data_IF_106838745763
#
_entry.id   IF_106838745763
#
_cell.length_a   1.000
_cell.length_b   1.000
_cell.length_c   1.000
_cell.angle_alpha   90.00
_cell.angle_beta   90.00
_cell.angle_gamma   90.00
#
_symmetry.space_group_name_H-M   'P 1'
#
loop_
_entity.id
_entity.type
_entity.pdbx_description
1 polymer ?
#
# COMPACT_ATOMS: atom_id res chain seq x y z
N UNK A 1 -54.85 -45.71 32.74
CA UNK A 1 -56.37 -45.59 32.43
C UNK A 1 -57.02 -46.82 32.38
N UNK A 2 -56.76 -47.76 31.53
CA UNK A 2 -57.34 -49.09 31.10
C UNK A 2 -57.52 -49.98 32.56
N UNK A 3 -55.91 -50.05 32.89
CA UNK A 3 -56.06 -50.57 34.32
C UNK A 3 -56.64 -49.90 35.92
N UNK A 4 -56.91 -49.14 35.67
CA UNK A 4 -58.13 -47.96 36.71
C UNK A 4 -59.57 -47.97 36.49
N UNK A 5 -60.19 -48.36 35.45
CA UNK A 5 -61.29 -48.95 35.15
C UNK A 5 -61.67 -50.53 35.22
N UNK A 6 -60.61 -51.35 35.15
CA UNK A 6 -60.68 -52.67 35.43
C UNK A 6 -61.09 -53.09 37.09
N UNK A 7 -60.02 -52.39 38.04
CA UNK A 7 -60.34 -52.34 39.40
C UNK A 7 -61.95 -51.56 39.85
N UNK A 8 -62.30 -50.33 39.40
CA UNK A 8 -63.21 -50.03 39.85
C UNK A 8 -64.76 -50.96 39.33
N UNK A 9 -64.55 -51.42 38.19
CA UNK A 9 -65.57 -52.49 37.79
C UNK A 9 -65.45 -53.60 38.67
N UNK A 10 -64.82 -53.67 39.89
CA UNK A 10 -64.64 -54.78 40.43
C UNK A 10 -65.48 -54.25 41.80
N UNK A 11 -65.83 -53.00 42.15
CA UNK A 11 -66.16 -52.48 43.21
C UNK A 11 -67.88 -52.71 43.10
N UNK A 12 -68.55 -53.16 44.12
CA UNK A 12 -70.12 -52.76 44.24
C UNK A 12 -70.43 -51.32 44.64
N UNK A 13 -70.67 -50.46 43.45
CA UNK A 13 -71.24 -49.12 43.35
C UNK A 13 -72.21 -48.97 42.14
N UNK A 14 -73.53 -48.57 42.82
CA UNK A 14 -73.91 -47.46 41.21
C UNK A 14 -73.18 -47.20 39.74
N UNK A 15 -73.36 -47.67 38.89
CA UNK A 15 -72.93 -47.14 37.64
C UNK A 15 -72.82 -45.94 37.39
N UNK A 16 -73.93 -45.03 37.64
CA UNK A 16 -73.72 -43.24 38.08
C UNK A 16 -72.45 -43.31 38.64
N UNK A 17 -72.08 -43.72 39.75
CA UNK A 17 -71.31 -43.03 40.68
C UNK A 17 -69.64 -43.39 39.86
N UNK A 18 -69.58 -44.75 39.34
CA UNK A 18 -68.62 -45.25 38.70
C UNK A 18 -67.66 -43.95 37.64
N UNK A 19 -69.27 -43.80 36.65
CA UNK A 19 -69.04 -43.00 35.77
C UNK A 19 -68.45 -41.38 36.08
N UNK A 20 -68.98 -41.10 37.38
CA UNK A 20 -68.64 -39.83 37.67
C UNK A 20 -66.95 -39.52 38.41
N UNK A 21 -66.96 -40.91 38.87
CA UNK A 21 -65.48 -40.94 39.12
C UNK A 21 -64.38 -40.97 38.68
N UNK A 22 -64.87 -41.63 37.56
CA UNK A 22 -63.51 -41.71 36.07
C UNK A 22 -63.59 -40.55 35.64
N UNK A 23 -64.61 -39.87 35.31
CA UNK A 23 -64.87 -38.48 34.85
C UNK A 23 -63.71 -37.33 35.78
N UNK A 24 -64.09 -37.26 37.06
CA UNK A 24 -63.36 -37.11 38.04
C UNK A 24 -61.65 -37.18 37.89
N UNK A 25 -61.74 -38.07 37.89
CA UNK A 25 -59.88 -38.73 37.77
C UNK A 25 -59.38 -38.37 36.81
N UNK A 26 -60.16 -38.29 35.59
CA UNK A 26 -59.64 -37.96 33.93
C UNK A 26 -59.52 -35.98 34.02
N UNK A 27 -60.69 -35.82 34.57
CA UNK A 27 -60.25 -34.17 34.62
C UNK A 27 -58.94 -33.57 35.22
N UNK A 28 -59.03 -34.13 36.83
CA UNK A 28 -57.84 -33.65 37.78
C UNK A 28 -56.09 -34.60 36.95
N UNK A 29 -56.53 -35.79 36.37
CA UNK A 29 -54.99 -35.96 35.93
C UNK A 29 -54.84 -35.29 35.00
N UNK A 30 -55.68 -34.33 33.80
CA UNK A 30 -55.61 -33.51 32.87
C UNK A 30 -55.24 -32.06 33.50
N UNK A 31 -55.23 -31.73 34.22
CA UNK A 31 -54.98 -30.43 35.61
C UNK A 31 -53.76 -30.52 35.25
N UNK A 32 -53.17 -31.78 36.05
CA UNK A 32 -52.30 -32.17 36.70
C UNK A 32 -50.78 -32.00 35.49
N UNK A 33 -51.65 -32.85 34.25
CA UNK A 33 -50.72 -33.03 32.70
C UNK A 33 -50.36 -31.14 32.60
N UNK A 34 -51.37 -30.52 32.68
CA UNK A 34 -51.19 -29.26 32.07
C UNK A 34 -50.36 -28.19 32.55
N UNK A 35 -50.29 -28.58 34.00
CA UNK A 35 -49.46 -27.51 34.83
C UNK A 35 -47.98 -27.89 34.91
N UNK A 36 -47.78 -29.64 34.23
CA UNK A 36 -46.46 -30.27 34.08
C UNK A 36 -45.91 -29.50 33.27
N UNK A 37 -46.69 -29.80 32.09
CA UNK A 37 -46.34 -29.12 30.97
C UNK A 37 -45.91 -27.86 30.65
N UNK A 38 -46.69 -26.70 31.25
CA UNK A 38 -46.43 -25.37 31.63
C UNK A 38 -44.97 -25.29 32.20
N UNK A 39 -44.44 -26.33 33.39
CA UNK A 39 -43.41 -25.82 34.03
C UNK A 39 -42.63 -25.96 33.49
N UNK A 40 -42.59 -27.16 32.55
CA UNK A 40 -41.19 -28.04 31.75
C UNK A 40 -41.01 -26.98 30.27
N UNK A 41 -42.15 -26.32 29.77
CA UNK A 41 -41.77 -25.33 28.77
C UNK A 41 -41.01 -24.43 29.14
N UNK A 42 -41.34 -23.45 30.44
CA UNK A 42 -40.50 -22.82 30.62
C UNK A 42 -38.98 -22.92 31.32
N UNK A 43 -38.83 -24.38 31.42
CA UNK A 43 -37.71 -24.65 31.73
C UNK A 43 -36.57 -25.08 30.59
N UNK A 44 -37.08 -25.44 29.71
CA UNK A 44 -36.36 -25.37 28.12
C UNK A 44 -36.24 -24.35 27.18
N UNK A 45 -37.25 -23.23 27.50
CA UNK A 45 -36.97 -22.24 26.25
C UNK A 45 -35.86 -21.36 26.76
N UNK A 46 -35.79 -21.10 28.27
CA UNK A 46 -35.50 -20.43 28.54
C UNK A 46 -33.42 -20.46 28.60
N UNK A 47 -33.27 -21.75 28.49
CA UNK A 47 -32.26 -22.21 28.28
C UNK A 47 -31.36 -22.42 26.34
N UNK A 48 -32.40 -22.47 25.73
CA UNK A 48 -32.19 -22.91 24.25
C UNK A 48 -32.08 -21.72 23.61
N UNK A 49 -32.71 -21.10 24.28
CA UNK A 49 -32.53 -19.34 23.42
C UNK A 49 -31.63 -18.38 24.01
N UNK A 50 -31.00 -18.91 25.34
CA UNK A 50 -29.80 -18.03 25.42
C UNK A 50 -28.34 -18.81 25.19
N UNK A 51 -28.38 -19.85 25.15
CA UNK A 51 -27.33 -20.75 24.29
C UNK A 51 -27.00 -20.06 22.82
N UNK A 52 -28.56 -19.80 21.58
CA UNK A 52 -28.70 -19.55 20.63
C UNK A 52 -28.09 -18.14 20.44
N UNK A 53 -28.23 -17.16 21.51
CA UNK A 53 -27.99 -15.96 21.62
C UNK A 53 -26.33 -15.53 21.77
N UNK A 54 -25.76 -16.55 22.99
CA UNK A 54 -24.54 -16.28 23.13
C UNK A 54 -23.54 -16.95 21.59
N UNK A 55 -24.09 -17.85 21.37
CA UNK A 55 -23.74 -18.62 19.98
C UNK A 55 -23.79 -17.31 18.64
N UNK A 56 -25.09 -17.00 18.79
CA UNK A 56 -25.13 -15.85 17.94
C UNK A 56 -23.90 -14.45 17.82
N UNK A 57 -24.03 -14.20 18.76
CA UNK A 57 -22.88 -13.31 19.66
C UNK A 57 -21.54 -13.14 18.90
N UNK A 58 -21.14 -15.09 19.82
CA UNK A 58 -19.46 -15.18 19.18
C UNK A 58 -19.68 -15.18 17.70
N UNK A 59 -20.62 -15.54 16.91
CA UNK A 59 -20.47 -15.28 15.65
C UNK A 59 -20.29 -14.28 14.90
N UNK A 60 -21.31 -13.05 15.65
CA UNK A 60 -21.16 -11.73 15.18
C UNK A 60 -19.69 -10.88 15.97
N UNK A 61 -19.42 -11.32 16.73
CA UNK A 61 -17.58 -11.03 16.82
C UNK A 61 -16.50 -11.57 15.89
N UNK A 62 -16.94 -13.04 15.37
CA UNK A 62 -15.53 -12.94 14.55
C UNK A 62 -16.13 -12.81 13.06
N UNK A 63 -17.27 -12.39 12.40
CA UNK A 63 -17.49 -11.63 11.42
C UNK A 63 -17.29 -10.31 11.97
N UNK A 64 -16.86 -9.54 12.54
CA UNK A 64 -17.07 -8.22 12.83
C UNK A 64 -14.96 -8.47 12.94
N UNK A 65 -14.53 -9.36 13.75
CA UNK A 65 -13.12 -9.26 12.97
C UNK A 65 -12.68 -9.50 11.95
N UNK A 66 -12.85 -10.78 11.52
CA UNK A 66 -12.44 -11.06 9.68
C UNK A 66 -13.17 -9.85 8.83
N UNK A 67 -14.10 -8.92 9.65
CA UNK A 67 -14.16 -7.63 8.46
C UNK A 67 -13.00 -6.32 8.63
N UNK A 68 -12.48 -6.46 10.44
CA UNK A 68 -11.99 -5.21 10.10
C UNK A 68 -10.48 -5.96 9.94
N UNK A 69 -9.94 -7.45 10.28
CA UNK A 69 -8.95 -7.87 9.11
C UNK A 69 -8.78 -8.06 7.78
N UNK A 70 -9.66 -8.05 7.36
CA UNK A 70 -9.81 -7.84 5.96
C UNK A 70 -9.80 -6.48 5.50
N UNK A 71 -10.48 -5.68 5.93
CA UNK A 71 -10.31 -4.56 5.65
C UNK A 71 -8.89 -3.63 5.88
N UNK A 72 -8.31 -3.88 7.05
CA UNK A 72 -7.25 -3.42 7.82
C UNK A 72 -6.21 -3.99 6.29
N UNK A 73 -6.04 -5.14 6.19
CA UNK A 73 -4.73 -6.06 5.45
C UNK A 73 -5.36 -5.34 3.46
N UNK A 74 -6.21 -5.05 3.38
CA UNK A 74 -6.64 -4.60 2.10
C UNK A 74 -6.20 -2.66 1.95
N UNK A 75 -6.51 -2.31 3.31
CA UNK A 75 -5.50 -0.79 3.22
C UNK A 75 -4.30 -0.60 3.61
N UNK A 76 -3.65 -1.83 4.26
CA UNK A 76 -1.93 -2.01 4.09
C UNK A 76 -1.30 -2.29 3.09
N UNK A 77 -2.41 -3.31 2.42
CA UNK A 77 -1.22 -3.42 0.85
C UNK A 77 -2.03 -2.63 -0.35
N UNK A 78 -2.74 -1.07 -0.29
CA UNK A 78 -2.87 -0.58 -0.55
C UNK A 78 -1.91 0.59 -1.37
N UNK A 79 -1.22 0.76 -2.68
CA UNK A 79 -0.43 1.94 -2.24
C UNK A 79 -1.21 3.19 -2.34
N UNK A 80 -0.45 4.05 -2.41
CA UNK A 80 -0.92 5.60 -1.66
C UNK A 80 0.23 6.58 -1.97
N UNK A 81 1.40 6.38 -2.04
CA UNK A 81 2.68 6.92 -2.84
C UNK A 81 3.34 5.91 -3.71
N UNK A 82 4.23 6.74 -4.73
CA UNK A 82 4.90 5.79 -5.65
C UNK A 82 6.86 6.85 -5.46
N UNK A 83 7.04 5.86 -5.64
CA UNK A 83 8.82 6.11 -6.20
C UNK A 83 9.21 5.67 -7.46
N UNK A 84 9.54 6.32 -8.77
CA UNK A 84 10.04 5.85 -9.55
C UNK A 84 11.44 6.08 -9.41
N UNK A 85 12.90 5.48 -9.62
CA UNK A 85 13.50 5.04 -9.20
C UNK A 85 14.69 4.36 -11.11
N UNK A 86 15.20 5.85 -11.81
CA UNK A 86 15.30 5.92 -12.83
C UNK A 86 16.96 6.07 -12.97
N UNK A 87 17.67 4.31 -13.44
CA UNK A 87 19.24 5.06 -14.07
C UNK A 87 19.32 4.66 -15.06
N UNK A 88 18.57 3.42 -16.02
CA UNK A 88 18.83 2.74 -16.63
C UNK A 88 19.18 1.20 -16.18
N UNK A 89 18.90 0.66 -15.07
CA UNK A 89 17.50 0.30 -15.12
C UNK A 89 16.64 1.28 -14.82
N UNK A 90 15.12 1.08 -14.96
CA UNK A 90 13.87 2.05 -14.25
C UNK A 90 13.24 0.88 -13.59
N UNK A 91 12.76 1.18 -12.65
CA UNK A 91 12.08 0.65 -11.55
C UNK A 91 11.10 1.50 -10.49
N UNK A 92 9.61 1.30 -10.52
CA UNK A 92 8.80 1.57 -9.77
C UNK A 92 8.32 0.72 -8.06
N UNK A 93 8.11 1.85 -7.05
CA UNK A 93 7.39 1.22 -5.58
C UNK A 93 6.45 1.86 -5.95
N UNK A 94 5.28 1.11 -5.34
CA UNK A 94 4.11 1.49 -4.49
C UNK A 94 4.21 2.10 -3.42
N UNK A 95 4.06 2.64 -2.44
CA UNK A 95 3.80 2.74 -1.09
C UNK A 95 2.92 2.77 0.09
N UNK A 96 2.52 1.99 0.86
CA UNK A 96 1.36 1.98 1.44
C UNK A 96 1.30 3.64 2.48
N UNK A 97 0.26 3.42 3.24
CA UNK A 97 0.34 4.92 4.42
C UNK A 97 1.40 4.67 5.38
N UNK A 98 1.86 3.67 5.83
CA UNK A 98 3.10 3.51 6.45
C UNK A 98 4.50 3.88 5.43
N UNK A 99 4.33 4.39 4.46
CA UNK A 99 5.30 4.46 3.77
C UNK A 99 6.44 3.43 3.33
N UNK A 100 5.75 2.08 3.49
CA UNK A 100 6.12 0.41 3.09
C UNK A 100 5.80 0.02 1.38
N UNK A 101 6.64 -0.47 0.91
CA UNK A 101 6.87 -0.89 0.02
C UNK A 101 5.35 -2.16 -0.60
N UNK A 102 4.85 -2.35 -1.48
CA UNK A 102 3.78 -3.51 -1.26
C UNK A 102 3.40 -3.38 -2.87
N UNK A 103 4.07 -3.21 -3.27
CA UNK A 103 4.04 -3.03 -5.02
C UNK A 103 5.95 -2.91 -5.35
N UNK A 104 6.05 -3.79 -6.49
CA UNK A 104 7.31 -3.07 -6.98
C UNK A 104 7.32 -3.91 -8.38
N UNK A 105 7.68 -3.00 -9.65
CA UNK A 105 7.43 -2.89 -11.00
C UNK A 105 8.97 -2.37 -11.48
N UNK A 106 9.47 -3.41 -12.53
CA UNK A 106 10.62 -2.96 -13.29
C UNK A 106 9.64 -2.52 -14.50
N UNK A 107 10.25 -1.25 -14.31
CA UNK A 107 9.34 -0.05 -15.80
C UNK A 107 10.13 -0.57 -17.42
N UNK A 108 11.47 -0.58 -17.42
CA UNK A 108 11.71 -1.80 -18.92
C UNK A 108 12.42 -3.01 -18.11
N UNK A 109 13.27 -3.22 -19.31
CA UNK A 109 13.60 -4.86 -19.33
C UNK A 109 15.17 -4.96 -18.09
N UNK A 110 15.83 -3.78 -18.44
CA UNK A 110 16.60 -3.96 -17.46
C UNK A 110 16.22 -3.66 -15.50
N UNK A 111 14.87 -2.84 -15.64
CA UNK A 111 14.45 -2.95 -14.46
C UNK A 111 13.99 -4.70 -13.96
N UNK A 112 13.03 -4.98 -14.73
CA UNK A 112 12.89 -6.59 -14.50
C UNK A 112 13.69 -7.46 -13.90
N UNK A 113 15.18 -7.49 -15.34
CA UNK A 113 16.19 -8.34 -14.80
C UNK A 113 16.93 -7.69 -13.56
N UNK A 114 16.92 -6.50 -13.08
CA UNK A 114 17.15 -5.93 -11.49
C UNK A 114 16.22 -6.91 -10.56
N UNK A 115 15.07 -6.86 -10.97
CA UNK A 115 14.56 -7.31 -9.73
C UNK A 115 14.26 -8.72 -9.39
N UNK A 116 14.58 -9.41 -10.27
CA UNK A 116 14.63 -10.86 -10.27
C UNK A 116 15.33 -11.72 -8.81
N UNK A 117 16.48 -10.66 -8.21
CA UNK A 117 17.20 -11.41 -7.27
C UNK A 117 17.07 -10.51 -6.29
N UNK A 118 15.76 -9.39 -5.78
CA UNK A 118 15.61 -8.43 -5.18
C UNK A 118 14.47 -8.95 -3.97
N UNK A 119 14.05 -8.27 -3.03
CA UNK A 119 12.91 -8.39 -1.98
C UNK A 119 13.08 -7.15 -1.41
N UNK A 120 12.07 -6.59 -2.45
CA UNK A 120 12.01 -5.19 -1.71
C UNK A 120 10.56 -4.64 -0.95
N UNK A 121 9.69 -5.41 -1.03
CA UNK A 121 8.32 -5.54 -0.49
C UNK A 121 8.12 -6.05 1.00
N UNK A 122 7.64 -4.87 1.47
CA UNK A 122 7.43 -4.74 3.13
C UNK A 122 8.79 -4.24 3.83
N UNK A 123 9.71 -3.61 2.89
CA UNK A 123 10.61 -2.29 3.49
C UNK A 123 10.23 -1.38 3.53
N UNK A 124 10.84 -0.67 4.28
CA UNK A 124 10.52 0.86 4.17
C UNK A 124 11.13 1.06 3.00
N UNK A 125 10.62 2.31 2.71
CA UNK A 125 10.78 2.86 1.08
C UNK A 125 12.28 3.62 0.84
N UNK A 126 13.29 4.73 2.13
CA UNK A 126 14.43 4.49 2.31
C UNK A 126 15.49 3.28 2.23
N UNK A 127 14.92 2.05 2.67
CA UNK A 127 16.25 0.65 2.50
C UNK A 127 15.74 0.34 1.30
N UNK A 128 14.66 0.33 0.68
CA UNK A 128 14.07 -0.57 -0.87
C UNK A 128 14.95 0.09 -2.11
N UNK A 129 15.26 1.76 -1.56
CA UNK A 129 16.03 2.61 -2.63
C UNK A 129 17.30 2.11 -2.48
N UNK A 130 17.63 2.24 -0.94
CA UNK A 130 18.95 2.28 -0.88
C UNK A 130 19.16 0.62 -1.03
N UNK A 131 18.58 -0.65 -0.84
CA UNK A 131 19.00 -1.51 -1.75
C UNK A 131 18.80 -1.94 -3.53
N UNK A 132 18.05 -0.73 -3.93
CA UNK A 132 17.91 -0.56 -5.26
C UNK A 132 19.72 0.34 -5.75
N UNK A 133 19.48 0.93 -5.66
CA UNK A 133 21.08 1.83 -5.47
C UNK A 133 22.33 0.96 -5.80
N UNK A 134 22.08 0.05 -4.68
CA UNK A 134 23.26 -1.04 -4.20
C UNK A 134 23.44 -2.28 -5.01
N UNK A 135 22.63 -2.72 -5.58
CA UNK A 135 22.41 -4.07 -6.16
C UNK A 135 22.92 -3.82 -7.97
N UNK A 136 22.35 -2.35 -8.15
CA UNK A 136 22.34 -1.69 -9.47
C UNK A 136 24.29 -1.22 -9.67
N UNK A 137 24.57 -0.59 -8.35
CA UNK A 137 26.00 -1.08 -8.37
C UNK A 137 27.03 -2.13 -8.76
N UNK A 138 26.22 -3.16 -7.56
CA UNK A 138 26.89 -4.67 -7.69
C UNK A 138 26.59 -4.97 -9.25
N UNK A 139 25.70 -4.73 -9.60
CA UNK A 139 25.59 -5.16 -11.07
C UNK A 139 26.35 -4.59 -12.61
N UNK A 140 26.81 -3.23 -12.10
CA UNK A 140 27.63 -2.46 -13.27
C UNK A 140 26.81 -1.52 -13.65
N UNK A 141 25.76 -1.60 -12.93
CA UNK A 141 24.65 -0.16 -13.71
C UNK A 141 25.00 1.09 -13.40
N UNK A 142 26.09 1.78 -12.32
CA UNK A 142 26.40 2.50 -11.88
C UNK A 142 28.18 2.86 -12.50
N UNK A 143 28.25 3.35 -13.52
CA UNK A 143 29.84 3.59 -13.40
C UNK A 143 30.66 4.14 -12.63
N UNK A 144 32.10 3.61 -11.75
CA UNK A 144 32.55 4.19 -11.10
C UNK A 144 33.42 5.34 -11.33
N UNK A 145 33.74 5.89 -12.27
CA UNK A 145 33.57 7.12 -12.21
C UNK A 145 32.87 8.48 -12.13
N UNK A 146 31.82 8.32 -11.90
CA UNK A 146 30.90 9.25 -11.02
C UNK A 146 30.19 9.87 -12.08
N UNK A 147 30.24 8.82 -13.39
CA UNK A 147 29.39 10.06 -14.40
C UNK A 147 27.41 9.37 -14.40
N UNK A 148 27.47 8.06 -13.70
CA UNK A 148 26.44 8.04 -13.83
C UNK A 148 25.05 8.90 -12.37
N UNK A 149 23.76 9.06 -13.18
CA UNK A 149 23.25 9.66 -12.38
C UNK A 149 21.94 8.75 -12.04
N UNK A 150 21.60 8.92 -10.78
CA UNK A 150 20.34 8.09 -9.94
C UNK A 150 19.50 9.41 -9.75
N UNK A 151 18.40 9.23 -10.44
CA UNK A 151 17.06 10.12 -10.55
C UNK A 151 16.05 9.39 -9.83
N UNK A 152 15.57 10.04 -8.83
CA UNK A 152 14.34 9.57 -8.03
C UNK A 152 13.44 10.27 -7.70
N UNK A 153 12.28 10.10 -8.24
CA UNK A 153 10.94 10.92 -8.04
C UNK A 153 9.55 10.27 -7.40
N UNK A 154 9.21 11.14 -6.39
CA UNK A 154 8.37 10.62 -5.77
C UNK A 154 7.09 10.78 -6.03
N UNK A 155 5.85 10.59 -6.10
CA UNK A 155 4.54 10.88 -6.79
C UNK A 155 3.94 10.75 -5.37
N UNK A 156 2.74 11.82 -5.06
CA UNK A 156 1.30 11.51 -3.90
C UNK A 156 0.55 12.48 -4.43
N UNK A 157 -0.84 11.91 -3.81
CA UNK A 157 -1.94 12.72 -4.20
C UNK A 157 -1.72 14.26 -3.49
N UNK A 158 -1.41 14.17 -2.27
CA UNK A 158 -0.63 15.31 -1.42
C UNK A 158 1.01 15.55 -1.82
N UNK A 159 0.98 16.46 -2.13
CA UNK A 159 2.43 17.07 -2.59
C UNK A 159 3.20 17.39 -1.61
N UNK A 160 3.04 17.86 -0.17
CA UNK A 160 3.72 17.62 1.13
C UNK A 160 3.91 16.09 1.77
N UNK A 161 3.06 15.08 1.37
CA UNK A 161 3.56 13.95 1.85
C UNK A 161 4.68 13.33 0.80
N UNK A 162 4.39 14.00 -0.73
CA UNK A 162 5.56 13.00 -1.67
C UNK A 162 6.94 13.76 -1.35
N UNK A 163 7.28 15.51 -0.80
CA UNK A 163 8.09 15.71 -0.39
C UNK A 163 8.58 15.13 0.74
N UNK A 164 7.95 14.74 2.00
CA UNK A 164 8.20 14.06 3.13
C UNK A 164 9.08 13.00 2.71
N UNK A 165 8.56 12.44 1.91
CA UNK A 165 9.38 10.70 1.43
C UNK A 165 10.52 11.38 0.72
N UNK A 166 10.17 12.14 -0.43
CA UNK A 166 11.48 12.31 -1.02
C UNK A 166 12.83 12.60 0.15
N UNK A 167 12.33 13.87 0.86
CA UNK A 167 13.63 13.97 1.93
C UNK A 167 14.00 13.00 2.53
N UNK A 168 13.28 12.16 3.34
CA UNK A 168 13.68 10.51 3.95
C UNK A 168 14.90 9.85 2.99
N UNK A 169 13.87 9.71 1.87
CA UNK A 169 15.05 8.91 1.01
C UNK A 169 15.98 9.74 0.45
N UNK A 170 16.23 10.95 0.42
CA UNK A 170 17.43 11.50 -0.16
C UNK A 170 18.31 11.55 0.61
N UNK A 171 18.27 11.87 2.38
CA UNK A 171 19.15 11.55 3.48
C UNK A 171 19.50 10.35 3.71
N UNK A 172 18.52 9.13 3.18
CA UNK A 172 19.20 7.73 3.37
C UNK A 172 20.12 7.58 2.55
N UNK A 173 20.28 7.97 1.14
CA UNK A 173 20.82 8.01 -0.28
C UNK A 173 22.26 8.52 0.09
N UNK A 174 22.05 10.10 0.86
CA UNK A 174 23.21 10.70 0.92
C UNK A 174 23.96 9.75 1.65
N UNK A 175 23.84 9.73 3.06
CA UNK A 175 24.58 9.02 4.09
C UNK A 175 24.93 7.37 3.36
N UNK A 176 24.57 6.70 2.52
CA UNK A 176 25.01 5.48 1.84
C UNK A 176 26.03 6.09 0.65
N UNK A 177 26.06 6.74 -0.25
CA UNK A 177 27.22 7.47 -1.07
C UNK A 177 28.30 8.20 0.13
N UNK A 178 28.29 8.47 1.12
CA UNK A 178 29.18 8.95 2.18
C UNK A 178 29.84 7.65 2.95
N UNK A 179 28.98 7.26 2.96
CA UNK A 179 29.20 5.72 3.99
C UNK A 179 29.67 4.54 3.01
N UNK A 180 29.89 4.58 1.77
CA UNK A 180 30.22 3.62 0.81
C UNK A 180 31.15 4.07 -0.19
N UNK A 181 31.73 5.32 0.30
CA UNK A 181 32.37 6.16 -1.34
C UNK A 181 32.02 5.66 -2.54
N UNK A 182 30.83 5.65 -2.63
CA UNK A 182 30.03 5.64 -3.64
C UNK A 182 30.08 7.22 -5.18
N UNK A 183 30.94 7.24 -5.85
CA UNK A 183 31.01 8.08 -6.61
C UNK A 183 29.64 7.83 -7.76
N UNK A 184 28.18 8.82 -7.49
CA UNK A 184 27.39 9.28 -8.30
C UNK A 184 26.69 10.15 -7.74
N UNK A 185 25.65 10.68 -9.02
CA UNK A 185 25.35 11.85 -8.87
C UNK A 185 23.47 11.47 -8.69
N UNK A 186 22.72 11.96 -7.67
CA UNK A 186 21.84 11.22 -7.15
C UNK A 186 20.83 12.81 -7.58
N UNK A 187 19.87 12.75 -8.35
CA UNK A 187 18.65 13.48 -8.32
C UNK A 187 17.27 13.29 -7.72
N UNK A 188 16.82 13.94 -7.03
CA UNK A 188 15.66 13.43 -6.38
C UNK A 188 14.80 14.93 -6.41
N UNK A 189 13.38 14.58 -7.03
CA UNK A 189 12.16 15.06 -7.08
C UNK A 189 11.14 14.56 -6.38
N UNK A 190 9.60 15.21 -6.43
CA UNK A 190 8.45 15.02 -5.96
C UNK A 190 7.31 15.71 -7.28
N UNK A 191 6.33 14.60 -7.31
CA UNK A 191 5.19 15.50 -8.39
C UNK A 191 4.16 14.65 -7.90
N UNK A 192 2.82 15.50 -8.39
CA UNK A 192 1.68 14.92 -8.25
C UNK A 192 1.63 13.72 -8.76
N UNK A 193 0.67 12.63 -8.26
CA UNK A 193 -0.14 11.05 -9.05
C UNK A 193 -0.34 11.59 -10.07
N UNK A 194 -1.18 12.28 -10.70
CA UNK A 194 -1.23 12.62 -11.73
C UNK A 194 -0.43 12.25 -12.94
N UNK A 195 0.45 12.83 -12.97
CA UNK A 195 1.58 12.70 -13.39
C UNK A 195 1.96 11.33 -14.19
N UNK A 196 1.96 10.07 -12.86
CA UNK A 196 2.49 9.44 -12.82
C UNK A 196 1.51 8.41 -13.91
N UNK A 197 0.44 8.58 -14.38
CA UNK A 197 -0.51 8.11 -15.36
C UNK A 197 -0.72 8.57 -16.80
N UNK A 198 -0.10 9.93 -16.50
CA UNK A 198 0.68 10.57 -18.38
C UNK A 198 1.69 10.07 -18.55
N UNK A 199 2.85 9.49 -17.79
CA UNK A 199 3.65 8.83 -18.14
C UNK A 199 3.31 7.59 -19.21
N UNK A 200 2.67 6.55 -18.95
CA UNK A 200 1.87 5.43 -19.18
C UNK A 200 1.51 5.52 -20.83
N UNK A 201 1.17 6.63 -21.27
CA UNK A 201 0.87 6.91 -22.42
C UNK A 201 1.94 7.45 -23.45
N UNK A 202 3.16 7.56 -23.04
CA UNK A 202 4.28 7.56 -23.81
C UNK A 202 5.43 6.44 -23.39
N UNK A 203 4.77 5.51 -22.88
CA UNK A 203 5.89 4.62 -22.64
C UNK A 203 7.17 4.72 -22.12
N UNK A 204 7.20 5.43 -20.98
CA UNK A 204 8.48 5.79 -20.04
C UNK A 204 7.76 5.79 -18.77
N UNK A 205 9.23 5.52 -18.39
CA UNK A 205 9.16 5.57 -16.75
C UNK A 205 8.52 6.82 -16.01
N UNK A 206 7.67 7.29 -15.43
CA UNK A 206 7.25 8.30 -14.34
C UNK A 206 8.23 9.82 -14.00
N UNK A 207 9.36 8.61 -13.27
CA UNK A 207 10.57 10.07 -13.53
C UNK A 207 11.35 10.54 -14.78
N UNK A 208 11.17 9.74 -15.66
CA UNK A 208 11.98 10.37 -16.83
C UNK A 208 10.59 11.20 -17.36
N UNK A 209 9.74 11.01 -17.34
CA UNK A 209 8.73 11.70 -17.79
C UNK A 209 8.52 13.15 -17.15
N UNK A 210 8.74 12.96 -16.05
CA UNK A 210 9.17 14.41 -14.90
C UNK A 210 10.33 15.34 -15.57
N UNK A 211 11.21 14.75 -15.71
CA UNK A 211 12.35 14.84 -16.59
C UNK A 211 12.26 15.86 -17.74
N UNK A 212 11.03 15.41 -18.27
CA UNK A 212 11.14 15.64 -19.96
C UNK A 212 9.92 17.07 -19.70
N UNK A 213 9.21 17.15 -18.71
CA UNK A 213 8.14 18.07 -18.14
C UNK A 213 9.23 19.19 -17.84
N UNK A 214 10.16 18.74 -17.23
CA UNK A 214 11.08 20.02 -16.83
C UNK A 214 11.88 20.42 -17.77
N UNK A 215 12.51 20.00 -18.61
CA UNK A 215 13.05 20.51 -20.04
C UNK A 215 11.95 21.25 -21.07
N UNK A 216 10.83 21.02 -20.85
CA UNK A 216 9.53 21.52 -21.44
C UNK A 216 9.03 22.88 -20.42
N UNK A 217 9.63 22.89 -19.25
CA UNK A 217 9.84 24.20 -18.39
C UNK A 217 10.53 25.36 -18.82
N UNK A 218 11.88 24.30 -19.74
CA UNK A 218 12.75 25.45 -19.56
C UNK A 218 12.55 25.89 -21.32
N UNK A 219 12.33 25.03 -22.16
CA UNK A 219 12.40 24.97 -23.84
C UNK A 219 10.86 24.66 -24.12
N UNK A 220 9.94 25.54 -24.26
CA UNK A 220 8.25 25.28 -24.80
C UNK A 220 8.70 24.29 -25.96
N UNK A 221 9.07 24.76 -26.30
CA UNK A 221 9.02 24.04 -28.00
C UNK A 221 9.92 22.48 -27.99
N UNK A 222 10.25 21.86 -26.72
CA UNK A 222 10.26 20.01 -26.36
C UNK A 222 9.48 19.52 -26.44
N UNK A 223 8.98 18.42 -27.46
CA UNK A 223 7.97 17.23 -26.81
C UNK A 223 8.78 16.18 -26.31
N UNK A 224 7.49 15.65 -25.73
CA UNK A 224 7.72 14.48 -24.56
C UNK A 224 8.79 13.26 -25.49
N UNK A 225 8.32 13.30 -26.94
CA UNK A 225 8.80 12.08 -27.90
C UNK A 225 10.37 12.79 -28.70
N UNK A 226 10.79 13.93 -28.29
CA UNK A 226 12.00 14.33 -28.29
C UNK A 226 12.90 13.76 -27.20
N UNK A 227 12.59 13.02 -26.36
CA UNK A 227 13.67 12.66 -25.03
C UNK A 227 13.21 11.13 -24.77
N UNK A 228 12.19 10.89 -25.22
CA UNK A 228 11.53 9.47 -24.93
C UNK A 228 12.69 8.76 -25.05
N UNK A 229 13.33 8.30 -25.71
CA UNK A 229 14.41 7.19 -25.91
C UNK A 229 15.91 7.75 -25.45
N UNK A 230 15.96 8.83 -24.86
CA UNK A 230 16.62 9.26 -24.20
C UNK A 230 17.61 9.14 -22.82
N UNK A 231 18.68 8.90 -22.92
CA UNK A 231 18.64 8.32 -20.99
C UNK A 231 18.82 9.53 -20.52
N UNK A 232 18.52 8.91 -18.69
CA UNK A 232 17.94 10.08 -17.58
C UNK A 232 19.22 10.94 -17.27
N UNK A 233 21.02 10.92 -17.70
CA UNK A 233 21.90 11.62 -17.77
C UNK A 233 22.05 12.74 -19.26
N UNK A 234 21.27 11.96 -20.76
CA UNK A 234 21.23 13.38 -21.49
C UNK A 234 20.35 14.08 -21.03
N UNK A 235 19.08 13.89 -20.75
CA UNK A 235 18.16 14.48 -20.11
C UNK A 235 18.24 15.72 -19.33
N UNK A 236 19.58 15.25 -18.48
CA UNK A 236 19.82 15.75 -17.11
C UNK A 236 20.91 17.16 -17.22
N UNK A 237 21.89 16.85 -18.62
CA UNK A 237 22.66 17.38 -19.13
C UNK A 237 22.03 18.35 -20.23
N UNK A 238 21.07 18.18 -20.60
CA UNK A 238 20.42 18.97 -21.14
C UNK A 238 19.57 20.51 -20.65
N UNK A 239 19.24 19.46 -19.42
CA UNK A 239 18.08 20.40 -18.28
C UNK A 239 19.42 21.65 -17.92
N UNK A 240 20.73 21.14 -17.44
CA UNK A 240 21.71 21.78 -17.17
C UNK A 240 22.14 23.16 -18.34
N UNK A 241 22.11 22.47 -19.68
CA UNK A 241 22.43 23.64 -20.55
C UNK A 241 21.00 24.80 -20.90
N UNK A 242 20.53 24.27 -20.63
CA UNK A 242 18.90 25.59 -20.53
C UNK A 242 18.95 26.00 -19.84
N UNK A 243 19.33 25.50 -18.20
CA UNK A 243 19.25 26.56 -17.37
C UNK A 243 20.79 28.00 -16.51
N UNK A 244 21.42 27.70 -18.78
CA UNK A 244 22.56 28.81 -18.44
C UNK A 244 23.56 28.62 -17.56
N UNK A 245 23.64 27.87 -17.06
CA UNK A 245 24.93 27.56 -15.67
C UNK A 245 26.17 27.76 -16.16
N UNK A 246 26.70 28.21 -17.27
CA UNK A 246 28.38 27.93 -18.10
C UNK A 246 28.51 29.12 -18.77
N UNK A 247 28.17 30.18 -18.78
CA UNK A 247 28.68 31.05 -19.60
C UNK A 247 30.82 31.71 -19.39
N UNK A 248 31.15 30.40 -19.62
CA UNK A 248 32.25 30.19 -20.47
C UNK A 248 32.90 29.13 -21.25
N UNK A 249 32.38 29.32 -22.23
CA UNK A 249 32.54 28.22 -23.31
C UNK A 249 33.47 28.26 -24.26
N UNK A 250 34.64 27.48 -23.94
CA UNK A 250 35.68 27.18 -24.94
C UNK A 250 36.67 26.04 -24.50
N UNK A 251 36.51 25.08 -23.88
CA UNK A 251 37.25 23.47 -24.65
C UNK A 251 36.59 22.04 -24.42
N UNK A 252 36.24 21.62 -25.42
CA UNK A 252 35.75 20.64 -25.59
C UNK A 252 36.72 19.50 -25.30
N UNK A 253 37.60 19.42 -24.69
CA UNK A 253 38.42 18.00 -23.81
C UNK A 253 38.05 18.07 -22.29
N UNK A 254 37.56 17.63 -21.74
CA UNK A 254 37.75 17.37 -19.94
C UNK A 254 35.95 16.70 -19.75
N UNK A 255 35.32 16.01 -20.42
CA UNK A 255 33.93 16.09 -20.07
C UNK A 255 33.55 15.24 -18.75
N UNK A 256 34.44 14.66 -18.63
CA UNK A 256 33.71 13.75 -17.23
C UNK A 256 33.51 14.58 -15.93
N UNK A 257 34.43 15.27 -15.29
CA UNK A 257 34.78 16.20 -14.37
C UNK A 257 33.79 17.13 -13.95
N UNK A 258 33.84 17.76 -15.01
CA UNK A 258 32.61 18.52 -15.92
C UNK A 258 31.40 18.47 -15.79
N UNK A 259 30.71 16.99 -16.59
CA UNK A 259 29.78 16.63 -16.49
C UNK A 259 29.02 16.54 -15.08
N UNK A 260 30.03 15.63 -14.19
CA UNK A 260 29.46 15.36 -12.95
C UNK A 260 29.39 16.85 -11.52
N UNK A 261 30.52 17.76 -11.79
CA UNK A 261 30.18 19.20 -11.72
C UNK A 261 28.70 19.56 -11.69
N UNK A 262 28.88 19.94 -13.00
CA UNK A 262 26.93 20.17 -13.78
C UNK A 262 25.75 19.70 -13.23
N UNK A 263 25.80 18.08 -13.38
CA UNK A 263 24.88 17.49 -12.87
C UNK A 263 24.64 17.59 -11.19
N UNK A 264 25.86 17.55 -10.67
CA UNK A 264 25.63 17.87 -9.14
C UNK A 264 25.20 19.14 -8.63
N UNK A 265 25.31 20.17 -9.16
CA UNK A 265 25.10 21.90 -9.27
C UNK A 265 23.47 21.78 -9.78
N UNK A 266 23.06 21.06 -11.07
CA UNK A 266 22.06 20.83 -11.12
C UNK A 266 20.96 20.11 -9.98
N UNK A 267 21.30 19.30 -9.55
CA UNK A 267 20.36 18.72 -8.40
C UNK A 267 20.62 19.33 -6.88
N UNK A 268 21.60 19.77 -6.74
CA UNK A 268 21.65 20.85 -5.58
C UNK A 268 20.80 22.09 -5.63
N UNK A 269 20.37 22.85 -6.91
CA UNK A 269 19.52 23.70 -7.08
C UNK A 269 18.45 23.52 -7.36
N UNK A 270 17.71 22.01 -8.14
CA UNK A 270 16.52 21.61 -7.66
C UNK A 270 15.66 21.34 -5.95
N UNK A 271 17.06 20.78 -5.70
CA UNK A 271 16.93 20.88 -4.15
C UNK A 271 16.94 21.86 -2.98
N UNK A 272 17.72 22.81 -3.38
CA UNK A 272 17.46 24.67 -2.76
C UNK A 272 16.31 25.47 -3.49
N UNK A 273 15.23 24.90 -4.75
CA UNK A 273 14.43 25.24 -5.37
C UNK A 273 13.19 24.75 -4.03
N UNK A 274 12.82 23.66 -4.22
CA UNK A 274 12.04 22.74 -3.34
C UNK A 274 12.02 23.48 -1.85
N UNK A 275 13.49 23.85 -1.53
CA UNK A 275 13.52 24.47 0.13
C UNK A 275 13.16 26.37 -0.47
N UNK A 276 12.98 26.51 -0.94
CA UNK A 276 12.56 27.77 -0.99
C UNK A 276 11.22 28.34 -1.35
N UNK A 277 10.47 27.31 -2.47
CA UNK A 277 8.89 27.08 -2.18
C UNK A 277 8.42 27.20 -1.00
N UNK A 278 9.06 26.09 -0.02
CA UNK A 278 8.68 25.55 1.82
C UNK A 278 8.60 26.95 2.37
N UNK A 279 9.95 27.96 2.00
CA UNK A 279 9.51 29.44 3.01
C UNK A 279 9.15 30.73 2.33
N UNK A 280 8.25 30.19 0.82
CA UNK A 280 7.36 31.02 0.35
C UNK A 280 6.56 30.63 -0.52
N UNK A 281 4.95 30.48 0.32
CA UNK A 281 4.09 29.59 -0.45
C UNK A 281 3.61 31.07 -1.01
N UNK A 282 3.02 31.21 -2.08
CA UNK A 282 2.57 32.08 -2.66
C UNK A 282 0.98 31.66 -2.19
#
# INVERSE_FOLDING_TARGET
MKEFKEYLNKIKAEEGLKVKTIKYIRMESNKINQKNNKRNNEKYFGKGVFGMKKLAGALFSVAVLAIVALGGFNLYNSPVAYVSMDINPSVELGLNFMNRVVSVEGVNDDGRGLLTEMKLENMTAEEAVQAFVQEANKKGYLNEDGSSVVALTTFAKNEKKAEKIEDRIQDRVKKIIAEKSMDYVVYSDHANLELRSEAEKYDISPGKYRLILMLQELDSSIEVTDYKDATVKEIMFKIHDLKGIGQNRNDKSKDFERNRAIINETAQQAIIRAQNKKNNPK
#
